data_IF_818891641700
#
_entry.id   IF_818891641700
#
_cell.length_a   1.000
_cell.length_b   1.000
_cell.length_c   1.000
_cell.angle_alpha   90.00
_cell.angle_beta   90.00
_cell.angle_gamma   90.00
#
_symmetry.space_group_name_H-M   'P 1'
#
loop_
_entity.id
_entity.type
_entity.pdbx_description
1 polymer ?
#
# COMPACT_ATOMS: atom_id res chain seq x y z
N UNK A 1 -10.58 21.66 13.38
CA UNK A 1 -9.52 22.25 13.44
C UNK A 1 -8.88 22.00 12.15
N UNK A 2 -8.46 23.28 11.76
CA UNK A 2 -8.01 23.33 9.99
C UNK A 2 -6.65 22.53 10.02
N UNK A 3 -5.94 22.02 11.23
CA UNK A 3 -4.50 21.05 11.20
C UNK A 3 -5.23 19.75 10.76
N UNK A 4 -6.46 19.14 11.46
CA UNK A 4 -7.46 17.81 11.25
C UNK A 4 -8.22 18.07 10.17
N UNK A 5 -8.09 19.13 9.40
CA UNK A 5 -8.61 18.95 8.03
C UNK A 5 -7.46 18.49 7.16
N UNK A 6 -6.32 19.80 7.29
CA UNK A 6 -5.17 19.13 6.41
C UNK A 6 -4.68 17.87 6.36
N UNK A 7 -4.34 17.06 7.54
CA UNK A 7 -4.63 15.88 7.82
C UNK A 7 -5.46 14.82 6.77
N UNK A 8 -6.65 14.89 6.99
CA UNK A 8 -7.35 14.46 6.36
C UNK A 8 -7.64 14.26 4.78
N UNK A 9 -6.57 15.62 4.17
CA UNK A 9 -7.00 16.03 2.71
C UNK A 9 -5.55 15.28 2.28
N UNK A 10 -4.33 15.16 2.96
CA UNK A 10 -3.28 14.16 2.93
C UNK A 10 -3.49 13.17 2.65
N UNK A 11 -3.98 12.73 3.50
CA UNK A 11 -4.41 11.16 3.41
C UNK A 11 -5.03 10.75 2.60
N UNK A 12 -5.71 11.29 1.62
CA UNK A 12 -7.19 11.02 0.84
C UNK A 12 -5.99 11.02 -0.12
N UNK A 13 -5.25 12.50 -0.44
CA UNK A 13 -4.31 12.44 -1.42
C UNK A 13 -2.96 11.09 -1.99
N UNK A 14 -2.61 10.65 -0.56
CA UNK A 14 -1.96 9.63 -0.70
C UNK A 14 -2.59 8.31 -1.03
N UNK A 15 -3.84 8.06 -0.48
CA UNK A 15 -4.43 6.94 -0.74
C UNK A 15 -4.70 6.73 -2.13
N UNK A 16 -5.28 7.63 -2.99
CA UNK A 16 -5.68 8.48 -4.46
C UNK A 16 -4.23 8.02 -5.16
N UNK A 17 -3.11 8.52 -4.54
CA UNK A 17 -1.79 8.27 -5.32
C UNK A 17 -1.37 6.82 -5.13
N UNK A 18 -1.17 6.38 -4.47
CA UNK A 18 -1.32 4.85 -4.10
C UNK A 18 -1.95 3.98 -5.40
N UNK A 19 -3.33 4.24 -5.43
CA UNK A 19 -4.16 3.21 -6.21
C UNK A 19 -3.67 3.85 -7.57
N UNK A 20 -3.43 5.42 -8.11
CA UNK A 20 -3.03 5.59 -9.57
C UNK A 20 -1.91 4.75 -10.00
N UNK A 21 -0.74 4.58 -8.95
CA UNK A 21 -0.15 4.04 -9.22
C UNK A 21 0.11 2.48 -9.06
N UNK A 22 -0.46 1.92 -8.29
CA UNK A 22 -0.71 0.17 -8.43
C UNK A 22 -1.59 0.01 -9.83
N UNK A 23 -2.67 0.53 -10.53
CA UNK A 23 -3.57 0.94 -11.36
C UNK A 23 -2.55 0.68 -12.19
N UNK A 24 -1.82 1.71 -12.57
CA UNK A 24 -0.41 1.73 -13.99
C UNK A 24 -0.05 0.44 -14.10
N UNK A 25 0.70 0.28 -12.87
CA UNK A 25 1.50 -1.02 -12.83
C UNK A 25 0.39 -2.90 -13.30
N UNK A 26 -0.41 -2.70 -12.80
CA UNK A 26 -1.66 -3.58 -12.93
C UNK A 26 -1.80 -3.35 -14.55
N UNK A 27 -1.89 -2.44 -15.32
CA UNK A 27 -1.92 -2.23 -16.88
C UNK A 27 -1.07 -2.75 -17.46
N UNK A 28 0.11 -2.55 -16.98
CA UNK A 28 1.39 -3.03 -17.85
C UNK A 28 1.86 -4.17 -17.40
N UNK A 29 1.58 -4.91 -16.52
CA UNK A 29 2.16 -6.10 -15.87
C UNK A 29 1.91 -7.36 -16.82
N UNK A 30 2.58 -8.04 -17.10
CA UNK A 30 2.31 -9.52 -18.04
C UNK A 30 1.51 -10.02 -17.08
N UNK A 31 0.55 -11.00 -17.51
CA UNK A 31 -0.42 -12.08 -16.87
C UNK A 31 0.95 -13.12 -16.35
N UNK A 32 0.70 -13.18 -15.01
CA UNK A 32 1.60 -14.16 -14.64
C UNK A 32 3.07 -13.22 -13.68
N UNK A 33 2.59 -12.10 -13.82
CA UNK A 33 4.16 -11.16 -13.76
C UNK A 33 3.96 -11.16 -11.76
N UNK A 34 5.10 -10.86 -10.90
CA UNK A 34 4.90 -10.71 -9.61
C UNK A 34 4.97 -9.06 -9.43
N UNK A 35 4.20 -8.14 -8.78
CA UNK A 35 4.42 -7.14 -8.13
C UNK A 35 4.76 -6.82 -6.94
N UNK A 36 5.84 -5.98 -6.96
CA UNK A 36 6.19 -5.61 -5.54
C UNK A 36 5.63 -4.09 -5.43
N UNK A 37 4.57 -4.19 -4.18
CA UNK A 37 4.24 -2.77 -3.62
C UNK A 37 4.35 -2.34 -2.46
N UNK A 38 4.39 -1.05 -2.11
CA UNK A 38 5.28 -0.36 -0.85
C UNK A 38 4.64 0.81 -0.65
N UNK A 39 4.69 0.60 0.84
CA UNK A 39 4.40 2.73 1.26
C UNK A 39 5.14 2.38 2.70
N UNK A 40 5.79 3.56 3.12
CA UNK A 40 6.92 3.76 3.82
C UNK A 40 6.11 4.95 4.48
N UNK A 41 5.15 5.42 4.48
CA UNK A 41 4.06 6.75 5.27
C UNK A 41 3.36 5.90 6.27
N UNK A 42 3.80 6.71 7.45
CA UNK A 42 2.91 6.65 8.82
C UNK A 42 1.81 6.86 8.80
N UNK A 43 1.29 7.88 7.68
CA UNK A 43 -0.43 8.45 8.13
C UNK A 43 -0.96 7.21 7.25
N UNK A 44 -0.40 6.36 6.17
CA UNK A 44 -0.99 5.33 5.79
C UNK A 44 -1.31 3.98 6.69
N UNK A 45 -2.29 3.66 7.52
CA UNK A 45 -2.26 2.34 7.98
C UNK A 45 -2.78 1.13 6.84
N UNK A 46 -2.04 0.00 7.20
CA UNK A 46 -1.68 -1.49 7.03
C UNK A 46 -3.01 -1.38 5.92
N UNK A 47 -4.14 -1.47 6.72
CA UNK A 47 -5.53 -1.50 5.83
C UNK A 47 -5.72 -0.65 4.72
N UNK A 48 -5.56 0.72 5.06
CA UNK A 48 -5.92 1.74 3.69
C UNK A 48 -4.61 1.26 2.90
N UNK A 49 -3.62 1.10 3.08
CA UNK A 49 -2.42 0.79 1.94
C UNK A 49 -2.98 -0.09 1.12
N UNK A 50 -3.43 -1.56 1.93
CA UNK A 50 -4.13 -2.56 1.21
C UNK A 50 -5.36 -2.35 0.19
N UNK A 51 -6.39 -1.85 1.34
CA UNK A 51 -7.62 -1.02 0.91
C UNK A 51 -7.68 -0.61 -0.68
N UNK A 52 -6.18 0.59 -1.17
CA UNK A 52 -6.28 1.45 -2.53
C UNK A 52 -5.27 0.29 -2.96
N UNK A 53 -4.64 -0.62 -3.47
CA UNK A 53 -4.00 -1.92 -3.92
C UNK A 53 -5.24 -2.53 -4.19
N UNK A 54 -6.04 -3.29 -3.28
CA UNK A 54 -7.53 -3.17 -3.62
C UNK A 54 -8.31 -2.61 -4.98
N UNK A 55 -8.08 -1.21 -4.53
CA UNK A 55 -9.13 -0.57 -5.57
C UNK A 55 -8.61 -0.46 -7.23
N UNK A 56 -7.53 -0.48 -6.86
CA UNK A 56 -6.48 -0.26 -7.97
C UNK A 56 -7.06 -2.04 -8.76
N UNK A 57 -6.92 -3.06 -8.49
CA UNK A 57 -6.95 -4.15 -8.34
C UNK A 57 -8.02 -4.52 -9.14
N UNK A 58 -9.30 -3.95 -8.88
CA UNK A 58 -10.83 -3.59 -9.31
C UNK A 58 -10.83 -3.03 -10.18
N UNK A 59 -10.36 -1.80 -10.42
CA UNK A 59 -10.08 -0.76 -11.49
C UNK A 59 -9.40 -1.21 -12.78
N UNK A 60 -8.38 -2.22 -12.69
CA UNK A 60 -7.92 -2.65 -13.83
C UNK A 60 -8.44 -3.95 -14.29
N UNK A 61 -9.73 -5.01 -13.44
CA UNK A 61 -10.10 -5.94 -13.86
C UNK A 61 -9.55 -7.15 -13.55
N UNK A 62 -8.27 -7.19 -12.90
CA UNK A 62 -6.91 -7.75 -13.19
C UNK A 62 -7.57 -8.81 -12.34
N UNK A 63 -7.00 -10.20 -12.03
CA UNK A 63 -7.20 -11.16 -10.66
C UNK A 63 -5.41 -11.24 -10.25
N UNK A 64 -5.85 -10.78 -8.74
CA UNK A 64 -4.60 -10.47 -8.20
C UNK A 64 -4.61 -11.28 -6.46
N UNK A 65 -3.66 -11.98 -6.35
CA UNK A 65 -3.90 -12.55 -4.95
C UNK A 65 -2.07 -11.96 -4.35
N UNK A 66 -2.92 -11.98 -2.89
CA UNK A 66 -1.74 -11.34 -1.92
C UNK A 66 -0.97 -13.10 -1.80
N UNK A 67 0.35 -13.07 -2.00
CA UNK A 67 1.69 -13.99 -2.08
C UNK A 67 2.18 -13.59 -0.19
N UNK A 68 2.53 -12.80 -0.07
CA UNK A 68 3.26 -12.14 0.77
C UNK A 68 3.12 -10.81 1.45
N UNK A 69 2.96 -10.42 3.10
CA UNK A 69 2.84 -9.34 3.08
C UNK A 69 4.49 -9.39 3.94
N UNK A 70 4.62 -8.17 3.20
CA UNK A 70 5.67 -7.36 4.12
C UNK A 70 5.99 -6.55 5.17
N UNK A 71 6.99 -6.32 6.00
CA UNK A 71 7.28 -5.27 7.09
C UNK A 71 8.91 -5.01 6.62
N UNK A 72 9.16 -3.97 7.27
CA UNK A 72 10.76 -3.99 7.51
C UNK A 72 11.63 -4.95 8.44
N UNK A 73 12.75 -4.47 7.32
CA UNK A 73 13.52 -5.79 7.93
C UNK A 73 14.10 -5.57 9.45
N UNK A 74 14.61 -6.85 10.30
CA UNK A 74 15.02 -7.08 10.96
C UNK A 74 15.72 -6.45 12.19
N UNK A 75 16.48 -5.59 10.93
CA UNK A 75 17.71 -4.40 11.31
C UNK A 75 16.83 -3.28 11.74
N UNK A 76 15.72 -3.16 11.60
CA UNK A 76 14.75 -1.91 11.53
C UNK A 76 13.51 -2.13 12.63
N UNK A 77 14.05 -2.53 13.53
CA UNK A 77 12.48 -3.73 14.47
C UNK A 77 11.79 -2.59 15.15
N UNK A 78 10.52 -2.84 15.59
CA UNK A 78 9.47 -1.67 15.75
C UNK A 78 9.57 -2.12 17.61
N UNK A 79 10.03 -1.07 17.78
CA UNK A 79 9.46 -1.32 19.52
C UNK A 79 8.20 -1.62 19.80
N UNK A 80 8.10 -3.01 20.90
CA UNK A 80 6.76 -2.84 21.11
C UNK A 80 5.37 -2.02 21.84
N UNK A 81 6.18 -0.74 22.37
CA UNK A 81 5.89 0.45 22.79
C UNK A 81 5.59 1.75 22.21
N UNK A 82 5.72 1.20 21.44
CA UNK A 82 6.16 2.55 20.14
C UNK A 82 5.62 2.21 18.87
N UNK A 83 4.46 1.31 18.88
CA UNK A 83 3.77 1.10 17.62
C UNK A 83 4.11 1.89 15.99
N UNK A 84 3.93 3.19 16.12
CA UNK A 84 4.36 4.04 15.39
C UNK A 84 5.56 4.00 14.88
N UNK A 85 6.73 3.04 14.87
CA UNK A 85 8.00 2.71 14.72
C UNK A 85 7.51 1.68 13.65
N UNK A 86 6.43 0.77 13.19
CA UNK A 86 5.85 0.14 12.35
C UNK A 86 5.29 0.75 11.36
N UNK A 87 6.53 1.58 10.55
CA UNK A 87 5.92 2.14 9.08
C UNK A 87 5.74 1.40 7.62
N UNK A 88 7.13 0.58 7.51
CA UNK A 88 6.81 -0.06 6.41
C UNK A 88 5.41 -1.18 6.21
N UNK A 89 4.72 -0.70 4.72
CA UNK A 89 3.60 -1.79 4.26
C UNK A 89 4.23 -2.21 2.88
N UNK A 90 4.42 -3.64 2.83
CA UNK A 90 4.38 -4.42 1.26
C UNK A 90 3.34 -5.39 1.14
N UNK A 91 3.30 -5.18 -0.14
CA UNK A 91 2.37 -6.40 -0.63
C UNK A 91 3.48 -7.21 -1.78
N UNK A 92 3.54 -8.50 -2.03
CA UNK A 92 4.16 -9.51 -2.97
C UNK A 92 2.67 -9.73 -3.35
N UNK A 93 2.33 -9.57 -4.99
CA UNK A 93 1.07 -10.04 -5.72
C UNK A 93 1.45 -10.73 -6.79
N UNK A 94 0.91 -11.63 -7.20
CA UNK A 94 0.59 -12.20 -8.62
C UNK A 94 -0.75 -11.94 -9.05
N UNK A 95 -0.64 -11.56 -10.06
CA UNK A 95 -1.06 -10.77 -10.93
C UNK A 95 -1.00 -11.94 -12.15
N UNK A 96 -2.81 -12.36 -12.32
CA UNK A 96 -3.48 -13.21 -13.20
C UNK A 96 -3.32 -12.29 -14.48
#
# INVERSE_FOLDING_TARGET
>A
PPAFAKHRSALRNALRGYQRLNAKAFEKIAPGGILFTFSCSQAVSREQFRLAVFSAAAQSRRRVRIIKQLTQPADHPVNIYHPEGEYLKGLVLYVE
#
